data_IF_543895140590
#
_entry.id   IF_543895140590
#
_cell.length_a   1.000
_cell.length_b   1.000
_cell.length_c   1.000
_cell.angle_alpha   90.00
_cell.angle_beta   90.00
_cell.angle_gamma   90.00
#
_symmetry.space_group_name_H-M   'P 1'
#
loop_
_entity.id
_entity.type
_entity.pdbx_description
1 polymer ?
#
# COMPACT_ATOMS: atom_id res chain seq x y z
N UNK A 1 -14.09 -21.42 7.36
CA UNK A 1 -13.61 -20.67 6.87
C UNK A 1 -12.62 -20.18 7.72
N UNK A 2 -11.42 -20.10 6.82
CA UNK A 2 -9.93 -19.31 7.65
C UNK A 2 -10.16 -18.07 7.45
N UNK A 3 -10.00 -17.44 8.82
CA UNK A 3 -10.28 -15.96 8.64
C UNK A 3 -8.56 -15.43 8.46
N UNK A 4 -8.57 -14.60 7.68
CA UNK A 4 -7.31 -13.95 7.75
C UNK A 4 -6.60 -13.29 8.91
N UNK A 5 -5.50 -13.41 9.18
CA UNK A 5 -4.62 -12.92 10.13
C UNK A 5 -4.16 -11.71 8.95
N UNK A 6 -4.90 -10.24 10.01
CA UNK A 6 -3.99 -9.19 9.41
C UNK A 6 -3.24 -8.09 10.64
N UNK A 7 -2.04 -8.46 10.30
CA UNK A 7 -0.68 -7.64 10.43
C UNK A 7 0.22 -6.35 10.34
N UNK A 8 0.87 -6.14 10.30
CA UNK A 8 2.04 -5.29 10.09
C UNK A 8 2.94 -6.48 9.95
N UNK A 9 3.63 -6.18 8.36
CA UNK A 9 4.67 -7.35 7.78
C UNK A 9 5.99 -6.98 8.44
N UNK A 10 6.65 -8.08 8.81
CA UNK A 10 7.92 -8.11 9.47
C UNK A 10 9.10 -8.13 8.30
N UNK A 11 10.30 -8.05 8.35
CA UNK A 11 11.49 -8.31 7.92
C UNK A 11 11.50 -10.06 6.91
N UNK A 12 11.00 -10.93 7.35
CA UNK A 12 10.78 -12.29 7.13
C UNK A 12 9.70 -12.18 5.85
N UNK A 13 8.84 -11.21 5.88
CA UNK A 13 7.70 -11.56 4.64
C UNK A 13 8.49 -10.92 3.66
N UNK A 14 9.14 -10.34 3.25
CA UNK A 14 9.88 -9.76 2.07
C UNK A 14 9.88 -10.57 0.84
N UNK A 15 10.23 -11.60 0.89
CA UNK A 15 10.11 -12.67 -0.44
C UNK A 15 8.46 -12.92 -1.23
N UNK A 16 7.87 -13.16 0.26
CA UNK A 16 6.57 -13.12 0.16
C UNK A 16 5.66 -11.83 -0.69
N UNK A 17 6.26 -10.51 -0.24
CA UNK A 17 5.85 -9.37 -0.47
C UNK A 17 6.49 -8.80 -1.61
N UNK A 18 7.22 -9.24 -2.48
CA UNK A 18 8.20 -9.57 -3.63
C UNK A 18 7.73 -9.96 -4.77
N UNK A 19 7.11 -11.06 -4.58
CA UNK A 19 6.31 -12.12 -5.12
C UNK A 19 4.66 -11.74 -5.50
N UNK A 20 3.95 -11.07 -4.33
CA UNK A 20 2.94 -10.25 -4.44
C UNK A 20 3.27 -8.79 -5.82
N UNK A 21 3.98 -7.95 -5.71
CA UNK A 21 4.51 -7.05 -5.66
C UNK A 21 4.79 -7.63 -7.67
N UNK A 22 5.44 -8.54 -8.10
CA UNK A 22 5.57 -9.22 -9.23
C UNK A 22 4.07 -9.29 -9.57
N UNK A 23 3.08 -9.42 -8.92
CA UNK A 23 1.84 -9.86 -9.87
C UNK A 23 1.04 -8.20 -10.05
N UNK A 24 1.38 -7.20 -9.42
CA UNK A 24 1.28 -5.76 -9.17
C UNK A 24 1.53 -5.42 -10.30
N UNK A 25 2.94 -5.08 -10.81
CA UNK A 25 3.90 -4.62 -11.64
C UNK A 25 4.81 -5.29 -11.89
N UNK A 26 4.41 -6.50 -13.32
CA UNK A 26 5.26 -7.59 -14.11
C UNK A 26 5.77 -7.49 -15.29
N UNK A 27 6.15 -5.57 -15.33
CA UNK A 27 6.74 -5.32 -16.32
C UNK A 27 7.91 -4.76 -14.78
N UNK A 28 8.22 -4.16 -13.78
CA UNK A 28 9.24 -3.87 -13.14
C UNK A 28 10.41 -4.85 -12.99
N UNK A 29 11.36 -4.28 -13.39
CA UNK A 29 12.92 -4.48 -13.45
C UNK A 29 13.50 -5.09 -11.63
N UNK A 30 13.61 -5.90 -11.48
CA UNK A 30 13.89 -6.45 -10.12
C UNK A 30 15.32 -5.20 -9.50
N UNK A 31 15.30 -5.09 -8.67
CA UNK A 31 16.24 -4.30 -8.05
C UNK A 31 17.13 -5.37 -6.98
N UNK A 32 18.30 -5.38 -6.89
CA UNK A 32 19.09 -6.01 -5.89
C UNK A 32 18.49 -6.44 -4.64
N UNK A 33 18.30 -7.60 -4.15
CA UNK A 33 17.41 -8.21 -2.96
C UNK A 33 18.09 -7.21 -1.44
N UNK A 34 18.99 -6.99 -1.60
CA UNK A 34 19.75 -6.27 -0.40
C UNK A 34 19.22 -4.82 0.03
N UNK A 35 19.52 -4.08 -1.49
CA UNK A 35 18.35 -3.03 -1.23
C UNK A 35 16.77 -3.25 -1.17
N UNK A 36 16.42 -4.13 -1.43
CA UNK A 36 14.88 -4.27 -0.99
C UNK A 36 14.98 -4.69 0.42
N UNK A 37 15.45 -5.37 0.98
CA UNK A 37 15.59 -5.83 2.50
C UNK A 37 15.68 -4.20 3.34
N UNK A 38 17.07 -3.65 2.65
CA UNK A 38 17.69 -2.26 3.55
C UNK A 38 15.81 -1.37 3.49
N UNK A 39 14.88 -1.66 2.26
CA UNK A 39 13.74 -0.30 1.91
C UNK A 39 12.94 -1.30 3.32
N UNK A 40 12.63 -2.96 3.62
CA UNK A 40 11.84 -3.09 4.65
C UNK A 40 12.37 -2.61 5.74
N UNK A 41 13.37 -2.71 5.95
CA UNK A 41 14.11 -2.54 7.42
C UNK A 41 13.44 -1.07 7.65
N UNK A 42 13.32 0.05 6.78
CA UNK A 42 13.29 1.02 7.14
C UNK A 42 11.90 1.51 7.66
N UNK A 43 10.83 0.77 6.05
CA UNK A 43 9.44 0.71 6.98
C UNK A 43 9.33 -0.01 8.35
N UNK A 44 9.68 -0.81 8.40
CA UNK A 44 9.36 -1.83 9.72
C UNK A 44 9.51 -1.05 10.92
N UNK A 45 11.02 -0.46 10.65
CA UNK A 45 11.15 0.88 11.75
C UNK A 45 10.49 1.81 12.33
N UNK A 46 9.51 2.30 10.91
CA UNK A 46 8.99 3.45 10.95
C UNK A 46 8.30 3.32 12.06
N UNK A 47 7.41 4.72 12.62
CA UNK A 47 6.06 4.40 13.11
C UNK A 47 5.22 5.15 12.15
N UNK A 48 5.48 5.81 10.51
CA UNK A 48 4.96 6.74 10.29
C UNK A 48 4.41 5.48 8.86
N UNK A 49 5.59 4.53 8.58
CA UNK A 49 4.88 3.51 7.61
C UNK A 49 4.71 1.98 8.00
N UNK A 50 4.02 1.55 7.40
CA UNK A 50 3.39 0.31 7.68
C UNK A 50 2.98 -0.62 5.91
N UNK A 51 3.61 -1.93 6.15
CA UNK A 51 2.86 -2.38 5.08
C UNK A 51 2.18 -3.76 6.10
N UNK A 52 1.06 -3.75 5.55
CA UNK A 52 0.04 -4.61 6.12
C UNK A 52 -0.27 -5.48 5.19
N UNK A 53 0.07 -6.73 5.89
CA UNK A 53 -0.33 -8.08 5.27
C UNK A 53 -1.63 -8.92 5.69
N UNK A 54 -2.24 -9.77 4.92
CA UNK A 54 -2.79 -10.77 5.24
C UNK A 54 -2.10 -12.16 5.21
N UNK A 55 -2.58 -12.78 6.36
CA UNK A 55 -2.15 -14.19 6.11
C UNK A 55 -3.01 -15.25 5.92
N UNK A 56 -3.18 -16.33 5.20
CA UNK A 56 -3.77 -17.51 5.37
C UNK A 56 -3.00 -18.74 5.37
N UNK A 57 -3.39 -19.44 6.54
CA UNK A 57 -2.58 -20.58 6.87
C UNK A 57 -0.98 -20.63 6.89
N UNK A 58 -0.25 -19.54 7.42
CA UNK A 58 1.15 -18.55 7.15
C UNK A 58 1.27 -17.92 6.12
N UNK A 59 0.71 -18.01 4.71
CA UNK A 59 1.03 -17.57 3.96
C UNK A 59 0.13 -16.59 4.01
N UNK A 60 1.21 -15.15 2.84
CA UNK A 60 0.79 -13.64 2.59
C UNK A 60 0.56 -13.92 1.60
N UNK A 61 -1.07 -13.59 1.70
CA UNK A 61 -1.77 -13.68 0.47
C UNK A 61 -2.42 -12.12 0.31
N UNK A 62 -2.62 -11.27 0.64
CA UNK A 62 -2.62 -10.11 0.49
C UNK A 62 -1.72 -9.15 1.01
N UNK A 63 -1.91 -7.83 0.66
CA UNK A 63 -1.03 -6.75 1.31
C UNK A 63 -1.48 -5.14 0.31
N UNK A 64 -0.67 -4.06 1.53
CA UNK A 64 -1.29 -2.83 1.01
C UNK A 64 0.02 -1.71 2.01
N UNK A 65 0.53 -0.96 1.11
CA UNK A 65 1.13 0.03 1.92
C UNK A 65 0.44 1.10 2.41
N UNK A 66 0.78 1.49 3.92
CA UNK A 66 -0.06 2.72 4.89
C UNK A 66 1.27 3.73 4.64
N UNK A 67 0.95 4.86 4.36
CA UNK A 67 2.07 5.66 4.67
C UNK A 67 1.49 7.05 5.63
N UNK A 68 1.32 7.26 6.44
CA UNK A 68 0.99 8.57 7.69
C UNK A 68 2.10 9.58 7.64
N UNK A 69 1.28 10.81 6.76
CA UNK A 69 2.08 12.15 6.47
C UNK A 69 1.86 12.89 7.43
N UNK A 70 3.24 13.28 7.99
CA UNK A 70 2.71 14.72 9.17
C UNK A 70 2.18 15.99 8.57
N UNK A 71 1.84 17.06 9.37
CA UNK A 71 0.74 18.05 8.69
C UNK A 71 0.80 19.19 9.09
N UNK A 72 1.07 20.64 8.97
CA UNK A 72 1.26 21.32 9.46
C UNK A 72 -0.45 22.21 9.95
N UNK A 73 -1.00 22.16 8.92
CA UNK A 73 -1.90 22.42 9.10
C UNK A 73 -3.48 21.20 9.73
N UNK A 74 -4.50 21.86 9.35
CA UNK A 74 -5.42 20.93 9.98
C UNK A 74 -5.25 20.41 11.63
N UNK A 75 -4.97 21.90 12.34
CA UNK A 75 -4.48 21.66 13.74
C UNK A 75 -3.29 20.67 13.67
N UNK A 76 -2.41 20.53 13.26
CA UNK A 76 -1.44 19.29 13.25
C UNK A 76 -1.81 17.80 12.94
N UNK A 77 -3.07 17.42 12.72
CA UNK A 77 -3.29 16.32 12.39
C UNK A 77 -2.82 15.53 11.16
N UNK A 78 -2.22 14.68 11.01
CA UNK A 78 -1.83 14.03 9.81
C UNK A 78 -2.69 13.68 8.95
N UNK A 79 -2.47 12.89 7.87
CA UNK A 79 -2.42 12.64 6.31
C UNK A 79 -2.24 11.01 6.22
N UNK A 80 -3.02 10.19 5.88
CA UNK A 80 -2.47 8.70 4.94
C UNK A 80 -2.77 8.95 3.80
N UNK A 81 -1.44 8.17 3.56
CA UNK A 81 -1.61 7.52 1.35
C UNK A 81 -1.48 5.87 1.71
N UNK A 82 -2.78 5.25 0.88
CA UNK A 82 -2.51 3.71 1.09
C UNK A 82 -2.23 3.53 -0.17
N UNK A 83 -0.85 2.69 -0.75
CA UNK A 83 -0.24 2.41 -1.63
C UNK A 83 -0.57 0.66 -2.44
N UNK A 84 -0.16 0.16 -3.56
CA UNK A 84 0.35 -1.05 -3.56
C UNK A 84 -0.35 -1.88 -2.90
N UNK A 85 -1.86 -1.69 -3.22
CA UNK A 85 -2.70 -2.59 -2.57
C UNK A 85 -3.03 -3.78 -3.85
N UNK A 86 -2.55 -5.39 -3.34
CA UNK A 86 -2.36 -6.46 -4.08
C UNK A 86 -3.09 -7.56 -3.56
N UNK A 87 -3.97 -8.70 -3.96
CA UNK A 87 -4.51 -9.88 -3.52
C UNK A 87 -3.96 -10.91 -4.35
N UNK A 88 -2.94 -11.89 -4.09
CA UNK A 88 -3.07 -12.81 -4.99
C UNK A 88 -3.76 -13.40 -5.57
N UNK A 89 -3.19 -13.68 -6.94
CA UNK A 89 -4.28 -14.02 -7.98
C UNK A 89 -5.17 -15.26 -7.84
N UNK A 90 -4.56 -16.39 -6.94
CA UNK A 90 -5.76 -17.54 -6.60
C UNK A 90 -6.67 -17.01 -5.31
N UNK A 91 -6.50 -15.97 -4.72
CA UNK A 91 -7.35 -15.24 -3.77
C UNK A 91 -8.02 -14.49 -3.99
N UNK A 92 -7.94 -13.65 -5.51
CA UNK A 92 -9.26 -12.74 -5.56
C UNK A 92 -10.44 -12.93 -5.80
N UNK A 93 -11.46 -12.17 -5.44
CA UNK A 93 -12.84 -12.24 -5.41
C UNK A 93 -13.14 -12.66 -3.43
N UNK A 94 -12.36 -12.78 -3.04
CA UNK A 94 -12.44 -13.07 -1.76
C UNK A 94 -12.58 -12.46 -0.29
N UNK A 95 -12.50 -10.92 -0.38
CA UNK A 95 -13.09 -10.09 0.31
C UNK A 95 -11.66 -9.27 0.68
N UNK A 96 -10.31 -9.98 0.94
CA UNK A 96 -9.12 -9.72 1.47
C UNK A 96 -8.50 -8.45 1.39
N UNK A 97 -8.47 -7.79 -0.13
CA UNK A 97 -8.48 -7.08 -0.77
C UNK A 97 -8.88 -5.85 0.41
N UNK A 98 -10.05 -6.34 0.83
CA UNK A 98 -11.10 -4.89 2.05
C UNK A 98 -10.38 -4.99 2.90
N UNK A 99 -9.96 -6.63 3.59
CA UNK A 99 -9.72 -6.38 4.61
C UNK A 99 -8.13 -5.82 5.01
N UNK A 100 -7.52 -5.81 3.84
CA UNK A 100 -6.06 -5.24 4.31
C UNK A 100 -6.18 -3.91 4.09
N UNK A 101 -7.73 -3.12 3.20
CA UNK A 101 -7.54 -1.85 3.22
C UNK A 101 -8.13 -1.18 3.99
N UNK A 102 -8.89 -1.71 4.82
CA UNK A 102 -9.78 -1.21 5.72
C UNK A 102 -8.97 -1.22 7.23
N UNK A 103 -8.30 -2.37 7.12
CA UNK A 103 -7.30 -2.53 8.33
C UNK A 103 -6.27 -1.61 8.61
N UNK A 104 -5.57 -1.04 7.04
CA UNK A 104 -4.58 0.11 7.30
C UNK A 104 -5.77 1.34 7.29
N UNK A 105 -6.83 1.73 6.68
CA UNK A 105 -7.46 2.56 7.13
C UNK A 105 -7.88 2.94 8.55
N UNK A 106 -8.14 1.66 10.11
CA UNK A 106 -8.12 2.46 10.90
C UNK A 106 -7.04 2.44 11.79
N UNK A 107 -5.93 1.72 11.63
CA UNK A 107 -4.69 2.08 11.55
C UNK A 107 -4.55 3.58 11.30
N UNK A 108 -4.72 4.25 10.19
CA UNK A 108 -4.65 5.64 10.34
C UNK A 108 -5.46 6.40 10.98
N UNK A 109 -6.59 5.88 10.97
CA UNK A 109 -7.72 6.86 12.31
C UNK A 109 -7.31 6.58 13.17
N UNK A 110 -6.21 5.78 14.10
CA UNK A 110 -6.49 5.75 15.57
C UNK A 110 -4.48 6.68 15.54
N UNK A 111 -4.37 6.84 14.38
CA UNK A 111 -3.01 7.84 14.56
C UNK A 111 -3.63 9.28 14.31
N UNK A 112 -4.86 9.20 14.50
CA UNK A 112 -5.52 10.71 14.08
C UNK A 112 -5.57 11.65 12.72
N UNK A 113 -5.14 10.64 11.87
CA UNK A 113 -5.29 11.15 10.67
C UNK A 113 -6.75 11.57 10.04
N UNK A 114 -6.84 12.95 9.58
CA UNK A 114 -8.04 13.52 9.27
C UNK A 114 -9.00 13.55 7.58
N UNK A 115 -8.00 12.50 6.94
CA UNK A 115 -8.25 11.66 5.32
C UNK A 115 -7.10 10.22 5.13
N UNK A 116 -7.58 9.99 4.54
CA UNK A 116 -6.88 9.11 3.29
C UNK A 116 -7.01 9.29 1.98
N UNK A 117 -6.27 9.21 1.12
CA UNK A 117 -5.73 9.33 -0.18
C UNK A 117 -5.45 8.06 -0.85
N UNK A 118 -5.92 7.24 -1.67
CA UNK A 118 -5.48 6.60 -2.94
C UNK A 118 -5.29 6.88 -3.92
N UNK A 119 -4.20 6.77 -5.16
CA UNK A 119 -4.46 6.65 -6.24
C UNK A 119 -4.36 5.30 -6.95
N UNK A 120 -5.27 5.21 -8.42
CA UNK A 120 -5.61 3.96 -9.13
C UNK A 120 -5.42 4.43 -10.37
N UNK A 121 -3.94 3.88 -11.30
CA UNK A 121 -4.36 3.94 -12.92
C UNK A 121 -5.29 3.24 -13.83
N UNK A 122 -5.94 2.57 -12.90
CA UNK A 122 -7.13 1.59 -13.71
C UNK A 122 -8.07 2.31 -14.05
N UNK A 123 -9.00 2.08 -14.96
CA UNK A 123 -10.47 2.58 -15.19
C UNK A 123 -11.12 1.57 -14.76
N UNK A 124 -10.69 0.18 -14.89
CA UNK A 124 -12.01 -0.43 -14.31
C UNK A 124 -13.23 0.28 -13.53
N UNK A 125 -14.19 0.01 -13.93
CA UNK A 125 -15.70 0.30 -12.36
C UNK A 125 -15.83 -0.56 -11.49
N UNK A 126 -15.04 -1.79 -11.89
CA UNK A 126 -14.87 -2.65 -10.54
C UNK A 126 -13.84 -2.49 -9.79
N UNK A 127 -12.63 -1.92 -9.99
CA UNK A 127 -11.84 -1.46 -9.14
C UNK A 127 -11.95 0.08 -8.57
N UNK A 128 -12.85 1.08 -9.28
CA UNK A 128 -13.70 1.67 -8.48
C UNK A 128 -14.54 1.67 -7.59
N UNK A 129 -15.29 0.72 -7.62
CA UNK A 129 -16.07 0.14 -6.56
C UNK A 129 -15.81 -0.64 -5.07
N UNK A 130 -14.69 -1.27 -5.66
CA UNK A 130 -13.80 -1.80 -4.46
C UNK A 130 -12.95 -1.07 -3.92
N UNK A 131 -13.12 0.13 -4.42
CA UNK A 131 -12.34 1.13 -2.79
C UNK A 131 -13.25 1.95 -2.45
N UNK A 132 -14.43 2.41 -2.93
CA UNK A 132 -15.89 3.11 -2.85
C UNK A 132 -16.04 1.93 -1.60
N UNK A 133 -16.26 1.17 -1.67
CA UNK A 133 -17.01 -0.39 -0.95
C UNK A 133 -16.17 -0.20 0.50
N UNK A 134 -14.51 0.49 0.43
CA UNK A 134 -13.53 0.64 1.21
C UNK A 134 -13.83 1.92 2.39
N UNK A 135 -14.74 2.50 1.62
CA UNK A 135 -15.11 4.17 2.37
C UNK A 135 -14.56 5.27 1.37
N UNK A 136 -13.43 4.99 0.15
CA UNK A 136 -13.06 5.78 -0.57
C UNK A 136 -14.37 6.79 -1.45
N UNK A 137 -14.18 7.82 -1.66
CA UNK A 137 -14.57 8.69 -2.65
C UNK A 137 -13.70 9.15 -3.79
N UNK A 138 -13.97 9.01 -5.09
CA UNK A 138 -13.32 8.99 -5.99
C UNK A 138 -13.77 11.18 -6.45
N UNK A 139 -14.59 11.31 -6.20
CA UNK A 139 -15.45 12.64 -6.27
C UNK A 139 -14.61 13.76 -5.74
N UNK A 140 -14.50 14.04 -4.81
CA UNK A 140 -14.12 14.49 -3.57
C UNK A 140 -12.65 15.46 -3.73
N UNK A 141 -11.28 15.15 -4.64
CA UNK A 141 -10.59 15.63 -5.34
C UNK A 141 -10.07 14.88 -6.41
N UNK A 142 -9.18 15.60 -7.32
CA UNK A 142 -8.84 15.25 -8.06
C UNK A 142 -7.20 15.25 -8.36
N UNK A 143 -6.61 14.20 -8.77
CA UNK A 143 -5.03 13.68 -8.41
C UNK A 143 -4.36 14.07 -9.59
N UNK A 144 -3.14 14.88 -9.30
CA UNK A 144 -2.66 15.17 -10.62
C UNK A 144 -1.38 14.34 -10.34
N UNK A 145 -0.59 13.95 -11.36
CA UNK A 145 0.64 12.91 -11.48
C UNK A 145 1.84 13.42 -12.44
N UNK A 146 2.99 14.27 -11.94
CA UNK A 146 4.28 14.59 -12.44
C UNK A 146 5.19 13.19 -13.00
N UNK A 147 5.93 13.19 -13.62
CA UNK A 147 6.90 12.46 -14.01
C UNK A 147 8.26 13.22 -14.64
N UNK A 148 8.91 12.68 -14.50
CA UNK A 148 10.58 13.34 -13.97
C UNK A 148 10.72 13.38 -15.40
N UNK A 149 11.74 14.28 -16.11
CA UNK A 149 11.24 14.44 -17.52
C UNK A 149 13.04 13.04 -17.80
N UNK A 150 12.57 12.52 -19.30
CA UNK A 150 13.14 11.71 -20.40
C UNK A 150 14.31 11.48 -20.06
N UNK A 151 15.31 12.09 -19.47
CA UNK A 151 16.37 12.20 -19.20
C UNK A 151 16.61 13.64 -17.73
N UNK A 152 17.23 13.33 -16.76
CA UNK A 152 17.79 13.73 -15.88
C UNK A 152 19.17 12.99 -15.86
N UNK A 153 20.44 14.18 -16.13
CA UNK A 153 21.48 13.61 -15.96
C UNK A 153 21.81 13.44 -14.47
N UNK A 154 22.52 12.15 -14.25
CA UNK A 154 23.12 12.36 -12.72
C UNK A 154 23.76 13.16 -12.85
N UNK A 155 23.52 13.80 -11.23
CA UNK A 155 24.54 15.23 -10.97
C UNK A 155 26.05 14.53 -11.03
N UNK A 156 26.43 15.55 -11.99
CA UNK A 156 27.89 15.21 -12.43
C UNK A 156 28.83 14.84 -10.97
N UNK A 157 29.78 14.15 -10.91
CA UNK A 157 30.62 13.47 -10.27
C UNK A 157 31.36 14.75 -10.13
#
# INVERSE_FOLDING_TARGET
>A
MTWPDLRHATRDNLDALLALYAQLNPGDVAAPRERLAAILDRIVESDEFAVVVATLDGAVVATCYLNVIPNLTRGGAPYAIVENVVVDAAHRGTGLGQAVVRFALAQAWRRGCYKALLQTGVRDPAVHRFYESCGFSAREKTGFVARPPARIAPPGG
#
